data_IF_126218899541
#
_entry.id   IF_126218899541
#
_cell.length_a   1.000
_cell.length_b   1.000
_cell.length_c   1.000
_cell.angle_alpha   90.00
_cell.angle_beta   90.00
_cell.angle_gamma   90.00
#
_symmetry.space_group_name_H-M   'P 1'
#
loop_
_entity.id
_entity.type
_entity.pdbx_description
1 polymer ?
#
# COMPACT_ATOMS: atom_id res chain seq x y z
N UNK A 1 -16.43 7.41 -18.40
CA UNK A 1 -16.01 7.13 -16.85
C UNK A 1 -16.22 5.54 -17.49
N UNK A 2 -15.38 4.61 -17.62
CA UNK A 2 -15.39 3.11 -18.26
C UNK A 2 -16.15 2.52 -16.89
N UNK A 3 -17.31 2.40 -16.33
CA UNK A 3 -17.43 0.83 -15.28
C UNK A 3 -17.15 -0.06 -15.87
N UNK A 4 -16.32 -0.98 -15.28
CA UNK A 4 -16.34 -1.99 -15.38
C UNK A 4 -17.33 -3.05 -14.10
N UNK A 5 -18.14 -3.17 -15.25
CA UNK A 5 -19.11 -4.33 -14.39
C UNK A 5 -18.78 -5.48 -14.88
N UNK A 6 -17.52 -5.93 -14.33
CA UNK A 6 -16.99 -7.17 -14.19
C UNK A 6 -17.14 -7.68 -12.49
N UNK A 7 -18.00 -8.49 -12.22
CA UNK A 7 -17.81 -9.31 -11.25
C UNK A 7 -16.14 -10.00 -10.75
N UNK A 8 -15.51 -9.73 -10.19
CA UNK A 8 -14.43 -10.50 -10.06
C UNK A 8 -14.19 -12.48 -10.01
N UNK A 9 -15.46 -12.33 -9.11
CA UNK A 9 -15.95 -13.77 -8.97
C UNK A 9 -16.05 -14.67 -10.35
N UNK A 10 -16.54 -13.90 -11.82
CA UNK A 10 -16.94 -14.39 -12.69
C UNK A 10 -15.66 -15.06 -13.17
N UNK A 11 -14.87 -14.52 -13.25
CA UNK A 11 -13.26 -15.20 -13.86
C UNK A 11 -12.43 -16.59 -12.76
N UNK A 12 -13.39 -17.33 -13.53
CA UNK A 12 -13.04 -19.00 -12.85
C UNK A 12 -12.36 -19.19 -14.13
N UNK A 13 -11.14 -18.78 -14.20
CA UNK A 13 -10.39 -19.10 -14.75
C UNK A 13 -9.86 -20.70 -14.72
N UNK A 14 -10.50 -21.53 -14.85
CA UNK A 14 -9.93 -22.74 -14.83
C UNK A 14 -8.28 -22.97 -14.67
N UNK A 15 -7.29 -22.25 -13.58
CA UNK A 15 -6.04 -22.41 -13.41
C UNK A 15 -5.45 -24.27 -13.53
N UNK A 16 -6.15 -25.32 -13.22
CA UNK A 16 -6.20 -26.47 -13.88
C UNK A 16 -6.19 -26.86 -15.14
N UNK A 17 -6.73 -26.54 -16.30
CA UNK A 17 -6.79 -26.51 -17.86
C UNK A 17 -5.19 -26.56 -17.85
N UNK A 18 -4.70 -27.99 -17.43
CA UNK A 18 -3.80 -28.19 -18.47
C UNK A 18 -3.25 -27.82 -20.02
N UNK A 19 -2.18 -26.95 -19.87
CA UNK A 19 -2.21 -26.67 -21.00
C UNK A 19 -1.78 -27.47 -21.82
N UNK A 20 -2.62 -27.67 -23.12
CA UNK A 20 -1.83 -29.12 -24.32
C UNK A 20 -0.88 -28.32 -24.43
N UNK A 21 0.52 -29.28 -23.56
CA UNK A 21 1.78 -28.99 -24.33
C UNK A 21 2.05 -30.12 -25.84
N UNK A 22 2.42 -29.29 -26.55
CA UNK A 22 3.43 -30.31 -27.80
C UNK A 22 4.47 -31.10 -27.00
N UNK A 23 4.69 -31.98 -28.43
CA UNK A 23 5.82 -32.62 -28.69
C UNK A 23 6.78 -31.70 -28.49
N UNK A 24 8.09 -32.16 -28.23
CA UNK A 24 9.25 -31.76 -28.29
C UNK A 24 10.11 -31.35 -29.35
N UNK A 25 10.52 -29.85 -29.73
CA UNK A 25 10.78 -29.70 -30.73
C UNK A 25 12.42 -29.91 -31.01
N UNK A 26 13.12 -29.45 -31.75
CA UNK A 26 14.77 -29.66 -31.58
C UNK A 26 15.22 -28.54 -30.98
N UNK A 27 16.11 -28.80 -29.91
CA UNK A 27 16.83 -28.16 -29.63
C UNK A 27 17.05 -26.49 -30.09
N UNK A 28 17.88 -26.51 -31.20
CA UNK A 28 18.48 -24.90 -31.93
C UNK A 28 17.02 -24.50 -32.34
N UNK A 29 16.33 -24.86 -32.59
CA UNK A 29 14.65 -24.36 -33.13
C UNK A 29 14.27 -23.71 -31.40
N UNK A 30 14.24 -24.03 -31.00
CA UNK A 30 13.56 -23.73 -29.40
C UNK A 30 14.55 -22.55 -29.05
N UNK A 31 15.83 -22.83 -29.31
CA UNK A 31 17.17 -21.71 -28.88
C UNK A 31 16.84 -20.45 -29.78
N UNK A 32 16.70 -20.41 -31.18
CA UNK A 32 16.27 -19.49 -32.02
C UNK A 32 14.95 -18.92 -31.78
N UNK A 33 14.31 -19.65 -31.40
CA UNK A 33 12.78 -18.70 -31.04
C UNK A 33 13.04 -18.02 -29.34
N UNK A 34 13.45 -18.37 -28.98
CA UNK A 34 13.84 -17.92 -27.68
C UNK A 34 14.12 -16.45 -27.56
N UNK A 35 15.11 -16.83 -28.30
CA UNK A 35 15.89 -15.00 -29.30
C UNK A 35 14.84 -14.37 -29.41
N UNK A 36 13.89 -14.84 -30.05
CA UNK A 36 12.60 -13.96 -31.07
C UNK A 36 11.51 -13.37 -30.13
N UNK A 37 11.41 -14.34 -29.22
CA UNK A 37 10.65 -13.67 -27.95
C UNK A 37 11.37 -13.06 -27.14
N UNK A 38 12.32 -12.96 -26.77
CA UNK A 38 12.61 -11.73 -26.27
C UNK A 38 12.98 -10.34 -26.88
N UNK A 39 13.54 -10.12 -27.82
CA UNK A 39 13.34 -9.74 -29.09
C UNK A 39 11.91 -8.84 -29.19
N UNK A 40 11.09 -9.44 -29.02
CA UNK A 40 9.40 -9.48 -29.57
C UNK A 40 9.20 -9.66 -30.28
N UNK A 41 7.65 -10.24 -30.67
CA UNK A 41 7.32 -10.43 -31.94
C UNK A 41 6.60 -9.44 -31.96
N UNK A 42 6.11 -8.81 -33.63
CA UNK A 42 5.09 -7.81 -33.97
C UNK A 42 3.51 -8.66 -33.69
N UNK A 43 2.57 -7.46 -33.41
CA UNK A 43 1.45 -7.94 -32.96
C UNK A 43 0.50 -8.73 -34.23
N UNK A 44 0.61 -8.69 -35.22
CA UNK A 44 -0.08 -9.41 -36.44
C UNK A 44 0.67 -11.00 -36.21
N UNK A 45 2.02 -11.39 -36.54
CA UNK A 45 2.53 -12.39 -36.01
C UNK A 45 2.04 -13.26 -34.66
N UNK A 46 1.92 -12.15 -33.55
CA UNK A 46 1.90 -13.02 -32.28
C UNK A 46 0.11 -13.39 -32.41
N UNK A 47 -1.02 -13.08 -33.15
CA UNK A 47 -2.28 -13.61 -33.09
C UNK A 47 -2.17 -14.96 -34.66
N UNK A 48 -1.34 -14.60 -35.59
CA UNK A 48 -1.37 -15.94 -36.45
C UNK A 48 -0.61 -17.31 -35.59
N UNK A 49 0.56 -16.98 -34.98
CA UNK A 49 0.86 -17.85 -34.13
C UNK A 49 -0.10 -18.15 -32.68
N UNK A 50 -1.03 -17.62 -32.48
CA UNK A 50 -1.66 -17.78 -31.22
C UNK A 50 -2.71 -18.74 -31.19
N UNK A 51 -3.28 -19.01 -32.58
CA UNK A 51 -4.65 -19.66 -33.05
C UNK A 51 -3.86 -20.75 -33.88
N UNK A 52 -2.81 -21.44 -34.03
CA UNK A 52 -2.27 -22.31 -34.71
C UNK A 52 -1.60 -23.26 -34.32
N UNK A 53 -0.97 -22.74 -32.81
CA UNK A 53 0.16 -23.26 -32.33
C UNK A 53 0.09 -23.89 -31.40
N UNK A 54 0.28 -25.36 -30.90
CA UNK A 54 0.04 -25.46 -29.76
C UNK A 54 1.69 -25.49 -29.29
N UNK A 55 1.81 -25.11 -27.83
CA UNK A 55 3.42 -24.32 -27.45
C UNK A 55 3.62 -25.81 -27.16
N UNK A 56 5.07 -25.84 -27.46
CA UNK A 56 5.93 -27.08 -27.21
C UNK A 56 6.38 -27.48 -25.71
N UNK A 57 6.40 -28.21 -25.39
CA UNK A 57 7.12 -28.91 -23.98
C UNK A 57 8.37 -28.23 -23.80
N UNK A 58 9.18 -28.04 -24.11
CA UNK A 58 10.34 -27.38 -24.30
C UNK A 58 10.54 -25.90 -24.22
N UNK A 59 9.65 -25.30 -24.78
CA UNK A 59 9.34 -24.00 -24.33
C UNK A 59 9.27 -23.13 -23.61
N UNK A 60 10.18 -23.01 -22.69
CA UNK A 60 9.72 -22.96 -20.59
C UNK A 60 10.21 -21.51 -20.81
N UNK A 61 10.09 -20.33 -21.64
CA UNK A 61 10.17 -18.45 -21.93
C UNK A 61 8.71 -18.49 -21.93
N UNK A 62 7.97 -18.94 -22.65
CA UNK A 62 6.50 -18.77 -22.61
C UNK A 62 5.82 -19.08 -21.29
N UNK A 63 6.35 -20.04 -20.72
CA UNK A 63 5.85 -20.64 -19.36
C UNK A 63 5.83 -19.67 -18.53
N UNK A 64 4.80 -18.85 -18.08
CA UNK A 64 4.84 -17.88 -16.55
C UNK A 64 5.80 -18.38 -15.85
N UNK A 65 6.79 -17.79 -15.18
CA UNK A 65 7.80 -18.44 -13.79
C UNK A 65 6.77 -19.03 -13.26
N UNK A 66 7.44 -20.31 -12.37
CA UNK A 66 6.60 -20.91 -11.12
C UNK A 66 7.20 -20.05 -10.18
N UNK A 67 6.50 -19.23 -10.00
CA UNK A 67 6.18 -18.42 -8.59
C UNK A 67 6.23 -19.10 -7.27
N UNK A 68 6.98 -18.67 -6.22
CA UNK A 68 6.70 -19.46 -5.15
C UNK A 68 5.22 -18.74 -4.66
N UNK A 69 4.13 -19.61 -3.85
CA UNK A 69 3.18 -19.31 -3.06
C UNK A 69 3.12 -17.51 -2.68
N UNK A 70 4.41 -17.25 -1.36
CA UNK A 70 5.00 -16.77 -0.62
C UNK A 70 5.06 -15.26 -1.62
N UNK A 71 5.46 -15.40 -2.87
CA UNK A 71 5.86 -14.19 -3.54
C UNK A 71 4.94 -13.88 -4.37
N UNK A 72 3.66 -14.69 -4.78
CA UNK A 72 2.60 -14.50 -5.20
C UNK A 72 1.61 -13.39 -4.01
N UNK A 73 1.79 -13.69 -2.93
CA UNK A 73 0.98 -13.38 -1.64
C UNK A 73 1.56 -11.71 -1.48
N UNK A 74 2.65 -11.87 -1.61
CA UNK A 74 3.38 -10.33 -1.32
C UNK A 74 3.18 -9.51 -2.78
N UNK A 75 3.56 -10.33 -4.07
CA UNK A 75 2.97 -9.09 -4.95
C UNK A 75 1.59 -8.74 -5.24
N UNK A 76 0.48 -9.44 -4.54
CA UNK A 76 -0.89 -9.44 -4.56
C UNK A 76 -1.20 -7.97 -3.07
N UNK A 77 -0.32 -8.42 -2.12
CA UNK A 77 -0.33 -7.62 -0.72
C UNK A 77 -0.07 -5.82 -1.74
N UNK A 78 1.40 -6.20 -2.25
CA UNK A 78 1.82 -4.54 -3.23
C UNK A 78 1.08 -3.97 -3.82
N UNK A 79 -0.01 -5.27 -4.95
CA UNK A 79 -0.79 -4.71 -6.04
C UNK A 79 -1.83 -3.90 -5.23
N UNK A 80 -2.26 -4.26 -3.95
CA UNK A 80 -3.79 -3.97 -3.72
C UNK A 80 -3.16 -2.43 -2.55
N UNK A 81 -1.79 -2.50 -2.29
CA UNK A 81 -1.21 -1.42 -1.44
C UNK A 81 -1.30 0.03 -2.24
N UNK A 82 -0.82 -0.34 -4.01
CA UNK A 82 -0.95 0.88 -4.46
C UNK A 82 -2.21 1.33 -5.32
N UNK A 83 -3.11 -0.15 -5.03
CA UNK A 83 -4.55 0.47 -5.87
C UNK A 83 -5.25 1.48 -4.99
N UNK A 84 -4.73 1.06 -3.35
CA UNK A 84 -5.57 1.70 -2.46
C UNK A 84 -5.02 3.58 -2.65
N UNK A 85 -3.67 3.17 -2.34
CA UNK A 85 -3.04 4.78 -2.66
C UNK A 85 -3.61 5.79 -3.79
N UNK A 86 -3.41 5.29 -4.69
CA UNK A 86 -4.35 5.29 -6.18
C UNK A 86 -6.20 5.82 -5.71
N UNK A 87 -6.65 5.03 -5.85
CA UNK A 87 -7.57 5.76 -5.34
C UNK A 87 -8.02 6.66 -4.17
N UNK A 88 -7.62 6.65 -3.45
CA UNK A 88 -7.47 8.15 -2.46
C UNK A 88 -6.49 9.26 -3.00
N UNK A 89 -5.85 9.45 -3.64
CA UNK A 89 -5.07 10.12 -4.33
C UNK A 89 -6.31 10.66 -5.59
N UNK A 90 -6.90 9.26 -5.78
CA UNK A 90 -7.89 10.15 -7.18
C UNK A 90 -9.57 10.92 -6.48
N UNK A 91 -9.58 10.16 -5.32
CA UNK A 91 -10.59 10.30 -4.51
C UNK A 91 -10.84 11.53 -3.79
N UNK A 92 -9.49 12.35 -3.19
CA UNK A 92 -9.61 12.75 -1.95
C UNK A 92 -9.73 14.42 -2.51
N UNK A 93 -9.05 15.08 -3.80
CA UNK A 93 -9.48 16.14 -4.55
C UNK A 93 -10.98 16.43 -4.74
N UNK A 94 -11.67 15.32 -5.12
CA UNK A 94 -13.18 15.09 -5.59
C UNK A 94 -13.93 15.31 -4.39
N UNK A 95 -13.62 15.66 -2.53
CA UNK A 95 -13.95 15.56 -1.71
C UNK A 95 -14.25 17.18 -1.36
N UNK A 96 -15.21 16.87 -0.45
CA UNK A 96 -15.32 18.66 0.37
C UNK A 96 -14.39 18.76 1.23
N UNK A 97 -13.75 20.38 1.34
CA UNK A 97 -13.33 20.68 1.99
C UNK A 97 -13.12 20.21 3.52
N UNK A 98 -14.18 20.07 3.71
CA UNK A 98 -14.46 19.71 5.51
C UNK A 98 -14.26 17.89 5.46
N UNK A 99 -14.93 17.22 4.59
CA UNK A 99 -14.42 16.17 4.07
C UNK A 99 -12.78 15.45 3.87
N UNK A 100 -12.42 16.70 3.41
CA UNK A 100 -10.77 16.10 2.67
C UNK A 100 -10.23 15.96 4.47
N UNK A 101 -10.19 17.10 5.52
CA UNK A 101 -9.36 17.46 6.72
C UNK A 101 -9.83 15.69 7.06
N UNK A 102 -11.23 15.84 7.56
CA UNK A 102 -11.37 14.46 7.76
C UNK A 102 -11.10 13.08 7.50
N UNK A 103 -10.98 12.82 5.77
CA UNK A 103 -10.63 11.95 5.51
C UNK A 103 -9.16 11.85 5.25
N UNK A 104 -8.04 12.50 4.70
CA UNK A 104 -6.51 12.57 4.95
C UNK A 104 -6.30 12.22 6.74
N UNK A 105 -6.44 12.02 7.41
CA UNK A 105 -6.10 12.20 8.84
C UNK A 105 -6.17 10.74 8.64
N UNK A 106 -7.43 9.82 8.50
CA UNK A 106 -7.94 8.59 8.37
C UNK A 106 -6.55 7.22 8.45
N UNK A 107 -6.40 6.43 9.30
CA UNK A 107 -5.84 5.01 8.92
C UNK A 107 -6.32 4.33 7.79
N UNK A 108 -5.25 4.24 7.24
CA UNK A 108 -5.88 2.97 6.15
C UNK A 108 -6.11 1.20 7.10
N UNK A 109 -7.45 1.22 6.80
CA UNK A 109 -7.47 -0.30 7.45
C UNK A 109 -8.42 -0.78 6.35
N UNK A 110 -9.69 -2.18 6.83
CA UNK A 110 -10.01 -2.51 5.86
C UNK A 110 -10.87 -2.05 4.41
N UNK A 111 -11.29 -0.72 5.38
CA UNK A 111 -11.85 0.54 4.19
C UNK A 111 -10.83 1.61 4.07
N UNK A 112 -11.69 2.10 2.29
CA UNK A 112 -10.78 3.03 1.80
C UNK A 112 -10.16 4.24 2.84
N UNK A 113 -11.04 4.67 3.93
CA UNK A 113 -11.04 5.54 4.43
C UNK A 113 -11.31 4.87 6.02
N UNK A 114 -11.32 3.75 6.45
CA UNK A 114 -11.33 3.21 7.66
C UNK A 114 -12.60 2.74 7.97
N UNK A 115 -13.37 1.86 9.01
CA UNK A 115 -14.67 1.57 9.48
C UNK A 115 -15.35 2.96 10.36
N UNK A 116 -14.11 3.60 11.29
CA UNK A 116 -14.98 4.86 11.67
C UNK A 116 -14.91 5.81 11.16
N UNK A 117 -15.10 6.47 9.96
CA UNK A 117 -15.40 7.05 9.12
C UNK A 117 -16.91 7.67 9.48
N UNK A 118 -17.97 6.67 9.29
CA UNK A 118 -19.29 6.69 9.60
C UNK A 118 -19.38 7.56 10.78
N UNK A 119 -18.58 7.40 11.99
CA UNK A 119 -18.73 7.48 13.85
C UNK A 119 -18.17 9.05 13.59
N UNK A 120 -17.17 9.48 13.10
CA UNK A 120 -16.51 10.38 12.90
C UNK A 120 -17.27 11.70 12.32
N UNK A 121 -18.16 11.48 10.81
CA UNK A 121 -19.10 12.09 10.26
C UNK A 121 -19.83 12.30 11.19
N UNK A 122 -20.38 11.70 12.14
CA UNK A 122 -21.84 12.11 13.06
C UNK A 122 -21.27 12.73 13.77
N UNK A 123 -20.52 12.50 14.62
CA UNK A 123 -19.66 12.67 15.55
C UNK A 123 -19.38 14.99 15.77
N UNK A 124 -18.81 14.81 14.39
CA UNK A 124 -18.36 15.94 13.79
C UNK A 124 -20.05 17.13 13.19
N UNK A 125 -20.71 16.44 12.94
CA UNK A 125 -22.36 16.88 12.87
C UNK A 125 -23.12 17.31 14.01
N UNK A 126 -22.69 16.57 15.13
CA UNK A 126 -23.57 16.54 16.21
C UNK A 126 -22.60 17.80 17.45
N UNK A 127 -21.11 17.75 17.21
CA UNK A 127 -20.58 18.89 17.48
C UNK A 127 -20.73 20.34 16.86
N UNK A 128 -21.30 19.94 15.60
CA UNK A 128 -21.56 21.41 14.90
C UNK A 128 -23.07 21.71 15.40
N UNK A 129 -23.73 21.46 15.49
CA UNK A 129 -24.92 21.71 16.02
C UNK A 129 -24.92 22.18 17.67
N UNK A 130 -24.45 21.85 17.88
CA UNK A 130 -24.38 22.03 19.69
C UNK A 130 -23.23 23.01 19.90
N UNK A 131 -22.47 23.06 18.82
CA UNK A 131 -21.90 24.45 17.96
C UNK A 131 -22.71 26.03 18.00
N UNK A 132 -23.23 25.74 17.15
CA UNK A 132 -24.37 26.56 17.02
C UNK A 132 -25.12 27.32 17.99
N UNK A 133 -25.87 25.59 19.28
CA UNK A 133 -26.70 26.58 20.22
C UNK A 133 -26.01 27.51 21.05
N UNK A 134 -24.59 27.34 21.02
CA UNK A 134 -23.56 28.21 22.04
C UNK A 134 -23.86 29.31 20.95
N UNK A 135 -23.61 29.86 19.71
CA UNK A 135 -23.62 30.92 18.99
C UNK A 135 -24.65 31.88 19.30
N UNK A 136 -25.61 31.42 19.45
CA UNK A 136 -27.18 31.74 19.40
C UNK A 136 -27.67 32.59 20.91
N UNK A 137 -26.38 32.11 21.84
CA UNK A 137 -26.87 33.08 22.49
C UNK A 137 -26.92 34.62 23.00
N UNK A 138 -28.24 34.82 23.31
CA UNK A 138 -28.05 36.63 23.30
C UNK A 138 -26.71 37.18 23.91
N UNK A 139 -26.45 38.41 23.42
CA UNK A 139 -25.34 38.79 24.34
C UNK A 139 -25.51 39.14 25.46
N UNK A 140 -24.90 38.55 26.40
CA UNK A 140 -24.40 38.69 27.62
C UNK A 140 -24.37 40.35 28.38
N UNK A 141 -25.13 40.75 28.64
CA UNK A 141 -25.12 42.23 29.05
C UNK A 141 -23.81 42.21 29.63
N UNK A 142 -22.94 43.47 29.79
CA UNK A 142 -22.17 43.42 30.52
C UNK A 142 -22.39 43.73 32.22
N UNK A 143 -22.78 42.93 33.18
CA UNK A 143 -23.68 43.28 34.27
C UNK A 143 -23.30 41.88 35.18
N UNK A 144 -22.19 41.49 35.50
CA UNK A 144 -21.76 40.24 36.15
C UNK A 144 -20.22 40.15 36.48
N UNK A 145 -19.58 41.20 36.86
CA UNK A 145 -18.11 41.17 36.97
C UNK A 145 -18.05 41.90 38.20
N UNK A 146 -18.79 41.49 39.35
CA UNK A 146 -18.37 42.15 40.70
C UNK A 146 -19.04 41.25 41.84
N UNK A 147 -18.21 40.58 42.60
CA UNK A 147 -18.05 39.25 43.93
C UNK A 147 -17.54 37.78 43.40
N UNK A 148 -16.61 37.53 43.20
CA UNK A 148 -16.13 37.46 44.60
C UNK A 148 -14.42 37.42 44.33
N UNK A 149 -13.96 38.32 45.06
CA UNK A 149 -12.44 38.31 45.53
C UNK A 149 -12.86 38.22 47.05
N UNK A 150 -12.69 37.29 48.14
CA UNK A 150 -10.90 37.25 48.21
C UNK A 150 -11.76 35.71 49.49
N UNK A 151 -10.12 35.52 50.26
CA UNK A 151 -9.42 34.82 50.50
C UNK A 151 -9.41 33.22 51.39
N UNK A 152 -8.92 32.29 50.80
CA UNK A 152 -7.84 31.74 51.99
C UNK A 152 -7.70 29.98 51.62
N UNK A 153 -6.46 30.19 51.57
CA UNK A 153 -5.62 28.73 52.11
C UNK A 153 -6.20 27.37 52.13
N UNK A 154 -5.97 26.83 50.77
CA UNK A 154 -5.44 25.09 51.64
C UNK A 154 -4.03 24.87 50.50
N UNK A 155 -3.06 25.17 50.93
CA UNK A 155 -2.02 23.87 50.20
C UNK A 155 -2.46 22.63 50.27
N UNK A 156 -2.90 21.72 49.47
CA UNK A 156 -2.70 20.22 49.64
C UNK A 156 -1.69 19.64 48.32
N UNK A 157 -0.53 19.33 48.28
CA UNK A 157 0.29 18.52 48.32
C UNK A 157 0.17 17.86 47.04
N UNK A 158 0.35 18.03 45.04
CA UNK A 158 -0.14 17.11 44.53
C UNK A 158 0.76 16.56 43.81
N UNK A 159 1.04 15.27 44.08
CA UNK A 159 2.29 14.22 43.91
C UNK A 159 2.38 14.17 42.66
N UNK A 160 3.79 14.55 42.54
CA UNK A 160 4.09 14.48 40.78
C UNK A 160 4.85 13.39 40.73
N UNK A 161 3.83 12.70 40.65
CA UNK A 161 4.52 11.54 39.71
C UNK A 161 4.63 12.19 37.96
N UNK A 162 5.99 12.24 37.79
CA UNK A 162 7.04 12.23 36.87
C UNK A 162 6.80 11.10 36.29
N UNK A 163 5.90 10.47 35.02
CA UNK A 163 6.05 8.86 34.43
C UNK A 163 6.89 10.11 33.21
N UNK A 164 8.58 9.93 33.80
CA UNK A 164 9.43 9.94 32.57
C UNK A 164 8.89 9.14 31.45
N UNK A 165 8.18 9.72 29.75
CA UNK A 165 8.55 9.15 29.12
C UNK A 165 9.93 9.36 28.08
N UNK A 166 10.24 7.91 28.46
CA UNK A 166 11.85 7.35 27.90
C UNK A 166 11.45 7.50 26.57
N UNK A 167 11.72 8.49 25.67
CA UNK A 167 11.98 8.54 24.54
C UNK A 167 13.39 7.67 23.83
N UNK A 168 12.67 6.71 23.57
CA UNK A 168 13.99 5.60 23.11
C UNK A 168 14.63 5.99 21.83
N UNK A 169 15.81 6.25 21.62
CA UNK A 169 16.56 7.13 20.85
C UNK A 169 16.85 5.83 20.07
N UNK A 170 16.83 6.09 18.66
CA UNK A 170 17.35 4.84 17.58
C UNK A 170 18.26 4.44 17.85
N UNK A 171 18.71 3.40 18.28
CA UNK A 171 20.04 2.94 18.30
C UNK A 171 20.70 3.03 16.97
N UNK A 172 22.30 3.60 17.13
CA UNK A 172 23.40 3.26 16.13
C UNK A 172 23.09 2.58 15.36
N UNK A 173 22.63 2.52 14.10
CA UNK A 173 22.81 1.66 12.92
C UNK A 173 23.97 1.33 13.24
N UNK A 174 24.78 -0.16 13.53
CA UNK A 174 25.50 -0.89 13.47
C UNK A 174 25.89 -0.69 11.84
N UNK A 175 27.59 -0.17 11.79
CA UNK A 175 28.01 0.20 10.43
C UNK A 175 27.96 -1.31 10.66
N UNK A 176 27.83 -2.24 9.39
CA UNK A 176 28.23 -3.50 8.92
C UNK A 176 29.40 -3.49 8.58
N UNK A 177 30.54 -4.02 8.95
CA UNK A 177 32.01 -3.95 8.87
C UNK A 177 32.07 -4.62 7.22
N UNK A 178 32.32 -3.70 6.27
CA UNK A 178 33.20 -3.74 5.19
C UNK A 178 34.04 -5.04 5.05
N UNK A 179 33.17 -6.21 4.35
CA UNK A 179 34.91 -7.16 3.90
C UNK A 179 35.83 -6.99 3.67
N UNK A 180 36.66 -7.18 4.34
CA UNK A 180 38.21 -7.43 3.94
C UNK A 180 38.52 -7.43 2.51
N UNK A 181 39.07 -6.64 1.56
CA UNK A 181 39.58 -7.33 0.24
C UNK A 181 40.36 -8.36 0.62
N UNK A 182 40.49 -9.13 -0.32
CA UNK A 182 40.45 -10.47 -0.17
C UNK A 182 42.62 -10.25 -1.14
N UNK A 183 42.89 -11.22 -0.02
CA UNK A 183 44.52 -11.27 0.18
C UNK A 183 45.55 -11.43 -1.31
N UNK A 184 46.08 -10.56 -1.56
CA UNK A 184 47.17 -10.59 -2.91
C UNK A 184 47.43 -12.00 -3.40
N UNK A 185 47.22 -12.31 -4.18
CA UNK A 185 48.00 -14.13 -4.22
C UNK A 185 49.13 -13.61 -5.02
N UNK A 186 49.95 -14.65 -4.47
CA UNK A 186 51.55 -14.18 -5.03
C UNK A 186 52.26 -14.57 -6.19
N UNK A 187 52.42 -13.67 -6.87
CA UNK A 187 52.77 -14.03 -8.24
C UNK A 187 54.39 -15.01 -8.26
N UNK A 188 54.13 -16.16 -8.32
CA UNK A 188 55.55 -16.89 -8.85
C UNK A 188 54.80 -17.95 -9.91
N UNK A 189 55.17 -17.17 -10.93
CA UNK A 189 56.09 -18.11 -12.14
C UNK A 189 56.69 -17.08 -13.13
N UNK A 190 57.99 -16.79 -12.59
CA UNK A 190 59.20 -16.83 -13.57
C UNK A 190 59.62 -18.43 -13.58
N UNK A 191 60.51 -18.08 -14.55
CA UNK A 191 60.84 -19.58 -15.41
C UNK A 191 60.17 -20.40 -16.12
#
# INVERSE_FOLDING_TARGET
MIVFVGRFDDWKGNWNEKMKLGENIPKEISERWGKILLDGLVKEQKEAVKENMVIPKNFLLVQAPKLNPEEVAQISLDLHYEETINRRKLLLPLLDKSFWNMAHGVKKEAFLFGDKLGETIKNSKDIEKSSQQIKNLPPRSKAEQIETSRPLLRAAAFDASEEEFELDAPEPLQAAAAPAPPDKFHDQRRH
#
